data_IF_251272447990
#
_entry.id   IF_251272447990
#
_cell.length_a   1.000
_cell.length_b   1.000
_cell.length_c   1.000
_cell.angle_alpha   90.00
_cell.angle_beta   90.00
_cell.angle_gamma   90.00
#
_symmetry.space_group_name_H-M   'P 1'
#
loop_
_entity.id
_entity.type
_entity.pdbx_description
1 polymer ?
#
# COMPACT_ATOMS: atom_id res chain seq x y z
N UNK A 1 -8.59 0.92 10.11
CA UNK A 1 -7.56 0.01 9.81
C UNK A 1 -6.85 0.05 11.30
N UNK A 2 -6.23 -1.08 11.45
CA UNK A 2 -5.38 -1.26 12.93
C UNK A 2 -4.31 -0.10 13.02
N UNK A 3 -3.65 0.06 14.58
CA UNK A 3 -2.99 0.96 14.46
C UNK A 3 -1.54 0.35 13.93
N UNK A 4 -0.91 1.36 13.82
CA UNK A 4 0.85 0.82 13.25
C UNK A 4 1.78 1.96 12.91
N UNK A 5 2.78 1.41 13.24
CA UNK A 5 4.26 2.69 12.87
C UNK A 5 5.13 1.92 12.09
N UNK A 6 5.46 2.55 10.92
CA UNK A 6 6.38 2.21 10.31
C UNK A 6 7.17 2.89 9.16
N UNK A 7 8.62 2.87 8.83
CA UNK A 7 9.71 3.44 8.11
C UNK A 7 8.88 3.51 6.79
N UNK A 8 9.31 4.53 6.18
CA UNK A 8 9.06 4.25 4.91
C UNK A 8 10.56 4.46 4.27
N UNK A 9 10.71 4.52 2.80
CA UNK A 9 11.80 4.41 2.24
C UNK A 9 12.16 6.03 1.99
N UNK A 10 11.59 6.40 1.70
CA UNK A 10 11.33 8.58 1.55
C UNK A 10 12.26 8.79 3.19
N UNK A 11 12.37 7.90 4.22
CA UNK A 11 13.16 8.26 5.71
C UNK A 11 11.98 9.05 6.23
N UNK A 12 11.06 8.47 6.48
CA UNK A 12 9.85 9.32 7.59
C UNK A 12 9.02 8.47 8.35
N UNK A 13 8.91 8.29 9.62
CA UNK A 13 8.05 7.51 10.23
C UNK A 13 6.34 7.94 10.07
N UNK A 14 5.60 6.77 9.60
CA UNK A 14 3.66 7.23 9.42
C UNK A 14 3.22 6.12 10.44
N UNK A 15 2.25 6.61 10.70
CA UNK A 15 1.44 5.67 11.42
C UNK A 15 -0.05 5.89 10.71
N UNK A 16 -1.14 5.17 11.42
CA UNK A 16 -2.40 5.05 10.98
C UNK A 16 -2.81 6.74 11.29
N UNK A 17 -3.06 7.80 12.10
CA UNK A 17 -2.88 9.34 12.49
C UNK A 17 -2.48 9.40 10.75
N UNK A 18 -1.71 9.80 10.46
CA UNK A 18 -0.93 10.31 8.83
C UNK A 18 -1.86 9.94 7.75
N UNK A 19 -2.89 8.81 7.83
CA UNK A 19 -3.79 8.28 6.22
C UNK A 19 -5.26 9.37 6.96
N UNK A 20 -5.61 10.16 6.10
CA UNK A 20 -6.61 10.77 5.98
C UNK A 20 -7.38 10.91 5.59
N UNK A 21 -8.65 10.46 5.57
CA UNK A 21 -9.66 10.68 4.32
C UNK A 21 -9.56 8.94 3.88
N UNK A 22 -10.49 9.07 2.25
CA UNK A 22 -10.31 7.63 1.70
C UNK A 22 -8.86 7.46 1.54
N UNK A 23 -8.55 6.48 1.55
CA UNK A 23 -7.06 5.67 1.06
C UNK A 23 -7.05 4.49 0.60
N UNK A 24 -6.00 3.91 0.09
CA UNK A 24 -5.47 2.65 -0.10
C UNK A 24 -4.22 2.12 0.47
N UNK A 25 -4.46 0.81 0.48
CA UNK A 25 -3.33 0.13 0.93
C UNK A 25 -2.95 -0.98 -0.49
N UNK A 26 -1.94 -1.14 -0.43
CA UNK A 26 -1.30 -2.12 -1.43
C UNK A 26 -0.29 -3.24 -0.59
N UNK A 27 0.18 -4.67 -0.39
CA UNK A 27 0.62 -5.62 -0.02
C UNK A 27 1.27 -6.07 -1.41
N UNK A 28 3.16 -6.18 -1.33
CA UNK A 28 3.44 -6.50 -2.61
C UNK A 28 4.65 -7.34 -1.96
N UNK A 29 5.54 -8.67 -2.90
CA UNK A 29 5.96 -9.38 -2.01
C UNK A 29 7.39 -9.74 -3.45
N UNK A 30 8.68 -9.54 -3.38
CA UNK A 30 9.89 -9.83 -4.23
C UNK A 30 9.43 -11.11 -4.98
N UNK A 31 9.02 -12.40 -3.96
CA UNK A 31 8.91 -13.66 -4.32
C UNK A 31 7.71 -14.40 -5.42
N UNK A 32 6.91 -13.42 -4.73
CA UNK A 32 5.26 -13.42 -5.75
C UNK A 32 5.53 -12.67 -7.23
N UNK A 33 5.32 -13.84 -8.26
CA UNK A 33 5.00 -13.33 -9.37
C UNK A 33 3.76 -12.21 -9.72
N UNK A 34 2.70 -12.77 -9.26
CA UNK A 34 1.42 -11.92 -9.36
C UNK A 34 1.84 -10.29 -8.84
N UNK A 35 2.48 -10.37 -7.82
CA UNK A 35 2.78 -8.96 -7.07
C UNK A 35 3.69 -8.56 -8.53
N UNK A 36 4.50 -8.49 -9.06
CA UNK A 36 5.13 -7.64 -10.06
C UNK A 36 4.24 -7.54 -11.37
N UNK A 37 3.42 -8.44 -11.54
CA UNK A 37 2.63 -8.40 -12.95
C UNK A 37 1.96 -7.19 -12.38
N UNK A 38 1.29 -7.25 -11.29
CA UNK A 38 -0.10 -6.22 -11.27
C UNK A 38 0.64 -5.06 -10.53
N UNK A 39 1.62 -5.05 -10.16
CA UNK A 39 1.77 -3.53 -9.58
C UNK A 39 1.99 -2.20 -10.56
N UNK A 40 2.32 -2.82 -12.13
CA UNK A 40 1.45 -1.85 -12.87
C UNK A 40 0.25 -1.29 -12.72
N UNK A 41 -0.85 -2.17 -12.71
CA UNK A 41 -2.12 -1.51 -12.54
C UNK A 41 -2.58 -1.38 -11.61
N UNK A 42 -1.94 -1.68 -10.48
CA UNK A 42 -2.04 -0.96 -9.27
C UNK A 42 -1.76 0.19 -9.56
N UNK A 43 -0.47 0.90 -9.62
CA UNK A 43 -0.33 2.30 -10.20
C UNK A 43 -1.31 3.25 -10.93
N UNK A 44 -1.85 2.44 -12.09
CA UNK A 44 -2.75 2.35 -12.95
C UNK A 44 -3.83 3.01 -12.46
N UNK A 45 -4.36 2.21 -11.07
CA UNK A 45 -5.87 2.59 -10.64
C UNK A 45 -5.71 3.45 -9.28
N UNK A 46 -4.60 3.29 -9.13
CA UNK A 46 -4.49 4.72 -7.74
C UNK A 46 -3.37 6.05 -7.82
N UNK A 47 -3.16 5.84 -9.40
CA UNK A 47 -3.25 7.45 -10.28
C UNK A 47 -4.19 8.53 -10.56
N UNK A 48 -4.51 9.51 -9.44
CA UNK A 48 -5.31 10.43 -9.34
C UNK A 48 -6.26 10.41 -8.45
N UNK A 49 -5.78 9.42 -7.26
CA UNK A 49 -6.78 9.47 -6.25
C UNK A 49 -7.05 11.29 -5.46
N UNK A 50 -7.69 11.71 -5.41
CA UNK A 50 -7.79 12.83 -4.11
C UNK A 50 -6.67 12.66 -3.43
N UNK A 51 -6.05 13.69 -3.21
CA UNK A 51 -5.19 13.70 -1.96
C UNK A 51 -3.92 13.12 -2.67
N UNK A 52 -3.78 12.41 -3.91
CA UNK A 52 -2.56 11.89 -4.52
C UNK A 52 -1.63 10.77 -3.52
N UNK A 53 -0.48 10.72 -3.70
CA UNK A 53 0.69 9.72 -3.08
C UNK A 53 0.23 9.67 -1.88
N UNK A 54 -0.13 10.65 -1.02
CA UNK A 54 -0.27 10.77 0.46
C UNK A 54 -2.03 10.05 0.94
N UNK A 55 -2.42 9.84 0.08
CA UNK A 55 -3.19 8.53 0.52
C UNK A 55 -3.62 6.96 -0.10
N UNK A 56 -2.03 6.80 -0.28
CA UNK A 56 -1.67 5.64 -0.56
C UNK A 56 -0.53 5.09 -0.34
N UNK A 57 -0.64 3.92 0.53
CA UNK A 57 0.27 3.32 1.28
C UNK A 57 0.77 1.81 0.69
N UNK A 58 2.18 1.71 0.49
CA UNK A 58 2.42 -0.04 -0.43
C UNK A 58 3.42 -0.38 0.59
N UNK A 59 3.48 -1.52 0.77
CA UNK A 59 4.34 -2.74 1.53
C UNK A 59 5.08 -3.56 0.57
N UNK A 60 6.32 -3.70 0.40
CA UNK A 60 7.23 -4.21 -0.29
C UNK A 60 7.64 -5.43 0.67
N UNK A 61 7.56 -6.48 0.66
CA UNK A 61 8.16 -7.59 1.19
C UNK A 61 9.25 -8.38 0.86
N UNK A 62 10.36 -8.63 1.16
CA UNK A 62 11.43 -9.34 0.29
C UNK A 62 12.79 -8.40 0.58
N UNK A 63 13.40 -8.21 -0.84
CA UNK A 63 14.65 -7.33 -0.73
C UNK A 63 15.38 -7.69 -2.20
N UNK A 64 16.14 -7.36 -2.67
CA UNK A 64 17.08 -7.78 -3.83
C UNK A 64 16.64 -6.45 -5.02
N UNK A 65 17.01 -6.94 -6.49
CA UNK A 65 16.77 -6.01 -7.01
C UNK A 65 14.98 -5.77 -7.43
N UNK A 66 14.80 -7.35 -7.64
CA UNK A 66 13.11 -7.39 -7.46
C UNK A 66 12.59 -5.96 -6.68
N UNK A 67 12.98 -5.70 -5.49
CA UNK A 67 12.60 -5.12 -4.51
C UNK A 67 12.75 -3.22 -5.17
N UNK A 68 13.77 -3.15 -5.29
CA UNK A 68 14.60 -2.03 -6.17
C UNK A 68 12.93 -1.29 -7.06
N UNK A 69 13.09 -2.66 -8.22
CA UNK A 69 12.53 -2.49 -9.65
C UNK A 69 10.36 -2.04 -8.97
N UNK A 70 10.10 -2.87 -7.71
CA UNK A 70 8.83 -2.41 -7.41
C UNK A 70 8.85 -1.11 -6.33
N UNK A 71 9.55 -1.08 -5.83
CA UNK A 71 9.86 0.95 -5.14
C UNK A 71 9.92 1.54 -5.77
N UNK A 72 10.86 1.82 -7.17
CA UNK A 72 10.72 2.54 -8.18
C UNK A 72 9.56 2.66 -8.51
N UNK A 73 8.76 1.99 -8.95
CA UNK A 73 7.89 1.70 -9.76
C UNK A 73 6.55 2.39 -8.76
N UNK A 74 6.68 1.93 -7.69
CA UNK A 74 5.48 2.34 -6.47
C UNK A 74 5.51 3.67 -5.92
N UNK A 75 6.46 4.07 -5.94
CA UNK A 75 7.36 5.47 -5.01
C UNK A 75 6.91 6.86 -5.26
N UNK A 76 6.40 6.97 -6.84
CA UNK A 76 5.69 8.00 -7.91
C UNK A 76 4.26 8.18 -7.54
N UNK A 77 3.78 6.80 -6.48
CA UNK A 77 2.46 7.24 -6.58
C UNK A 77 1.82 6.78 -5.28
N UNK A 78 2.31 6.25 -4.10
CA UNK A 78 2.43 5.72 -2.87
C UNK A 78 3.72 6.29 -2.02
N UNK A 79 3.36 6.00 -0.92
CA UNK A 79 4.53 6.41 0.44
C UNK A 79 4.12 4.49 0.77
N UNK A 80 5.90 3.97 0.50
CA UNK A 80 6.04 2.76 0.04
C UNK A 80 7.37 2.65 1.69
N UNK A 81 6.80 1.07 1.84
CA UNK A 81 7.22 0.72 3.28
C UNK A 81 8.25 -0.33 3.04
N UNK A 82 9.37 -0.60 3.08
CA UNK A 82 10.06 -2.44 2.70
C UNK A 82 10.14 -2.78 3.92
N UNK A 83 10.04 -3.97 4.33
CA UNK A 83 9.92 -5.70 4.79
C UNK A 83 11.05 -6.27 4.56
N UNK A 84 11.53 -7.06 5.65
CA UNK A 84 12.74 -7.71 5.05
C UNK A 84 12.26 -9.37 4.82
N UNK A 85 12.78 -9.78 3.81
CA UNK A 85 12.42 -11.09 3.85
C UNK A 85 12.73 -12.36 4.98
N UNK A 86 12.21 -13.36 4.96
CA UNK A 86 11.61 -14.25 6.23
C UNK A 86 11.26 -13.65 7.79
N UNK A 87 11.15 -12.34 8.28
CA UNK A 87 10.66 -11.85 9.43
C UNK A 87 9.07 -11.22 8.59
N UNK A 88 8.27 -11.52 10.08
CA UNK A 88 7.02 -10.64 10.10
C UNK A 88 7.51 -9.40 10.46
N UNK A 89 6.16 -8.44 9.49
CA UNK A 89 6.58 -7.56 9.46
C UNK A 89 5.34 -6.56 9.63
N UNK A 90 4.74 -5.41 9.68
CA UNK A 90 3.56 -4.79 9.79
C UNK A 90 2.40 -5.10 9.04
N UNK A 91 2.73 -5.71 7.74
CA UNK A 91 1.90 -5.92 6.73
C UNK A 91 1.31 -7.04 7.28
N UNK A 92 1.74 -8.45 7.79
CA UNK A 92 1.51 -9.53 8.74
C UNK A 92 0.83 -9.24 10.34
N UNK A 93 1.51 -8.70 11.02
CA UNK A 93 1.17 -8.41 12.30
C UNK A 93 0.16 -7.65 12.57
N UNK A 94 0.02 -6.00 12.00
CA UNK A 94 -0.84 -5.16 12.14
C UNK A 94 -2.63 -5.41 10.96
N UNK A 95 -1.71 -6.37 9.93
CA UNK A 95 -2.91 -6.07 8.62
C UNK A 95 -3.24 -7.47 8.40
N UNK A 96 -2.73 -8.17 9.10
CA UNK A 96 -3.15 -9.47 8.88
C UNK A 96 -2.82 -10.07 7.50
N UNK A 97 -1.80 -9.85 6.74
CA UNK A 97 -2.03 -10.06 5.11
C UNK A 97 -1.20 -11.73 4.99
N UNK A 98 -2.35 -12.33 4.31
CA UNK A 98 -1.07 -13.83 4.69
C UNK A 98 -1.05 -14.15 3.05
N UNK A 99 -1.94 -13.28 2.19
CA UNK A 99 -1.69 -13.58 0.89
C UNK A 99 -1.31 -12.47 0.28
N UNK A 100 -0.04 -12.32 -0.90
CA UNK A 100 0.08 -11.39 -2.11
C UNK A 100 -0.06 -11.80 -2.98
N UNK A 101 -0.51 -10.71 -4.08
CA UNK A 101 -0.60 -9.24 -3.79
C UNK A 101 -1.75 -9.09 -3.09
N UNK A 102 -2.51 -8.28 -2.04
CA UNK A 102 -3.50 -8.02 -1.62
C UNK A 102 -3.76 -6.38 -1.76
N UNK A 103 -4.99 -6.14 -1.70
CA UNK A 103 -5.12 -4.49 -1.36
C UNK A 103 -6.84 -4.08 -0.61
N UNK A 104 -6.28 -3.09 0.38
CA UNK A 104 -7.44 -2.56 0.99
C UNK A 104 -7.53 -1.00 0.94
N UNK A 105 -9.00 -1.25 0.69
CA UNK A 105 -9.90 0.36 0.69
C UNK A 105 -9.75 0.44 2.21
N UNK A 106 -10.05 1.84 2.37
CA UNK A 106 -9.81 2.94 3.83
C UNK A 106 -10.65 3.81 3.51
N UNK A 107 -12.15 3.93 4.33
CA UNK A 107 -12.70 4.62 4.41
C UNK A 107 -12.32 6.14 5.28
N UNK A 108 -13.29 7.28 4.71
CA UNK A 108 -12.99 8.27 5.54
C UNK A 108 -12.56 8.47 6.69
N UNK A 109 -13.12 7.79 7.50
CA UNK A 109 -13.04 7.52 9.38
C UNK A 109 -11.59 6.14 9.72
N UNK A 110 -11.13 6.17 8.59
CA UNK A 110 -9.97 4.92 8.67
C UNK A 110 -10.64 3.81 8.73
N UNK A 111 -11.79 2.75 8.21
CA UNK A 111 -12.29 1.76 8.68
C UNK A 111 -11.77 1.19 6.93
N UNK A 112 -11.40 -0.06 7.22
CA UNK A 112 -11.30 -0.86 6.22
C UNK A 112 -12.63 -1.71 5.97
N UNK A 113 -12.82 -1.13 4.48
CA UNK A 113 -14.54 -1.10 3.36
C UNK A 113 -14.17 -2.52 2.97
N UNK A 114 -13.24 -2.66 1.97
CA UNK A 114 -13.06 -3.59 1.31
C UNK A 114 -11.80 -4.18 1.46
N UNK A 115 -11.77 -5.61 1.14
CA UNK A 115 -10.46 -6.27 0.55
C UNK A 115 -10.57 -6.69 -0.94
N UNK A 116 -10.20 -6.26 -1.83
CA UNK A 116 -10.26 -6.28 -3.13
C UNK A 116 -9.31 -7.07 -4.40
N UNK A 117 -9.50 -7.15 -4.91
CA UNK A 117 -8.12 -7.72 -6.09
C UNK A 117 -8.45 -6.53 -6.56
N UNK A 118 -6.83 -6.09 -7.53
CA UNK A 118 -6.41 -4.98 -8.42
C UNK A 118 -7.66 -4.23 -9.11
N UNK A 119 -8.28 -5.07 -9.48
CA UNK A 119 -9.51 -4.79 -10.59
C UNK A 119 -10.69 -4.18 -10.20
N UNK A 120 -10.97 -4.78 -8.69
CA UNK A 120 -11.73 -4.65 -7.66
C UNK A 120 -11.44 -3.47 -6.94
N UNK A 121 -10.67 -2.69 -7.52
CA UNK A 121 -10.01 -1.42 -6.31
C UNK A 121 -11.05 -0.45 -6.78
N UNK A 122 -12.11 0.12 -5.68
CA UNK A 122 -12.72 1.01 -5.29
C UNK A 122 -11.92 2.42 -4.93
N UNK A 123 -11.55 3.02 -5.69
CA UNK A 123 -10.59 3.99 -5.93
C UNK A 123 -11.23 4.98 -5.63
N UNK A 124 -10.87 6.22 -4.63
CA UNK A 124 -11.57 7.39 -3.88
C UNK A 124 -11.55 8.21 -4.95
N UNK A 125 -13.32 8.48 -5.42
CA UNK A 125 -13.79 9.47 -6.54
C UNK A 125 -13.73 10.77 -6.44
N UNK A 126 -13.98 11.33 -4.90
CA UNK A 126 -14.35 12.09 -4.14
C UNK A 126 -13.29 13.04 -3.26
N UNK A 127 -12.82 14.02 -3.73
CA UNK A 127 -12.11 14.77 -2.56
C UNK A 127 -12.06 15.18 -1.16
N UNK A 128 -11.41 14.74 -0.77
CA UNK A 128 -11.74 14.57 0.74
C UNK A 128 -11.59 16.31 1.16
N UNK A 129 -13.08 16.80 1.64
CA UNK A 129 -13.30 18.10 1.89
C UNK A 129 -12.14 18.32 3.32
N UNK A 130 -11.63 19.50 3.18
CA UNK A 130 -10.68 19.86 4.77
C UNK A 130 -11.90 20.29 5.90
#
# INVERSE_FOLDING_TARGET
MPEFTVETVEHGTIGRADIRGEAVVGFFSTSCRPCRDQAPDFVKAVQGIPGGREQVLAFVKGGGPVEKELVELLAPVARVVTEPAGESGASQEAFGIVRWPSYLNVDADGRVTGRETVYSLAVPTTPSSR
#
